data_IF_328397832604
#
_entry.id   IF_328397832604
#
_cell.length_a   1.000
_cell.length_b   1.000
_cell.length_c   1.000
_cell.angle_alpha   90.00
_cell.angle_beta   90.00
_cell.angle_gamma   90.00
#
_symmetry.space_group_name_H-M   'P 1'
#
loop_
_entity.id
_entity.type
_entity.pdbx_description
1 polymer ?
#
# COMPACT_ATOMS: atom_id res chain seq x y z
N UNK A 1 -56.99 -14.23 -17.84
CA UNK A 1 -56.27 -13.07 -17.01
C UNK A 1 -55.69 -13.26 -16.05
N UNK A 2 -54.36 -13.57 -16.21
CA UNK A 2 -53.12 -13.98 -14.97
C UNK A 2 -52.79 -12.67 -14.07
N UNK A 3 -52.75 -12.94 -12.78
CA UNK A 3 -52.28 -12.11 -11.78
C UNK A 3 -51.49 -13.34 -11.09
N UNK A 4 -49.48 -12.83 -11.41
CA UNK A 4 -48.44 -13.02 -10.24
C UNK A 4 -48.46 -12.26 -9.14
N UNK A 5 -48.24 -13.09 -8.33
CA UNK A 5 -47.76 -12.18 -6.87
C UNK A 5 -46.49 -12.37 -7.27
N UNK A 6 -45.87 -11.05 -6.86
CA UNK A 6 -44.35 -10.80 -7.15
C UNK A 6 -43.50 -11.34 -5.35
N UNK A 7 -42.28 -12.38 -5.56
CA UNK A 7 -41.93 -12.89 -3.74
C UNK A 7 -41.09 -11.43 -4.30
N UNK A 8 -40.86 -10.71 -3.06
CA UNK A 8 -39.48 -9.93 -3.11
C UNK A 8 -38.61 -10.53 -2.24
N UNK A 9 -37.53 -10.08 -3.18
CA UNK A 9 -36.45 -11.00 -2.12
C UNK A 9 -35.59 -9.50 -2.02
N UNK A 10 -35.48 -9.75 -0.59
CA UNK A 10 -34.34 -8.23 0.13
C UNK A 10 -33.23 -9.04 0.00
N UNK A 11 -31.95 -8.48 -1.00
CA UNK A 11 -31.00 -8.90 -0.78
C UNK A 11 -30.60 -8.17 0.07
N UNK A 12 -29.56 -8.46 1.16
CA UNK A 12 -28.51 -7.49 2.18
C UNK A 12 -27.77 -7.58 1.31
N UNK A 13 -26.90 -6.58 0.70
CA UNK A 13 -25.31 -6.37 0.09
C UNK A 13 -24.83 -5.98 1.92
N UNK A 14 -23.73 -6.91 1.73
CA UNK A 14 -23.03 -6.17 3.42
C UNK A 14 -21.64 -5.37 2.29
N UNK A 15 -22.13 -3.86 2.90
CA UNK A 15 -20.75 -3.06 1.84
C UNK A 15 -19.62 -3.31 3.04
N UNK A 16 -18.41 -3.98 2.37
CA UNK A 16 -17.25 -3.99 2.64
C UNK A 16 -16.19 -2.38 2.53
N UNK A 17 -16.56 -1.87 3.02
CA UNK A 17 -15.82 -0.77 3.12
C UNK A 17 -14.49 -0.74 3.11
N UNK A 18 -13.76 -1.07 1.92
CA UNK A 18 -12.13 -0.49 1.42
C UNK A 18 -11.46 0.75 2.52
N UNK A 19 -10.90 0.36 4.01
CA UNK A 19 -10.36 1.68 4.08
C UNK A 19 -9.36 1.89 3.01
N UNK A 20 -9.67 3.78 3.01
CA UNK A 20 -8.80 4.23 1.82
C UNK A 20 -7.25 4.10 2.77
N UNK A 21 -6.35 4.03 1.94
CA UNK A 21 -5.17 4.10 2.86
C UNK A 21 -4.67 5.71 3.39
N UNK A 22 -3.88 5.20 4.53
CA UNK A 22 -3.55 6.42 5.12
C UNK A 22 -2.69 7.67 4.07
N UNK A 23 -3.15 8.62 4.34
CA UNK A 23 -2.30 9.87 3.97
C UNK A 23 -1.36 10.14 4.49
N UNK A 24 0.11 10.11 3.39
CA UNK A 24 1.19 10.26 4.38
C UNK A 24 1.96 11.24 5.04
N UNK A 25 1.92 11.04 6.40
CA UNK A 25 2.83 11.65 7.06
C UNK A 25 4.05 10.97 7.99
N UNK A 26 5.01 12.13 8.68
CA UNK A 26 5.92 11.69 8.96
C UNK A 26 6.14 12.21 10.24
N UNK A 27 6.42 11.41 11.10
CA UNK A 27 6.56 12.16 12.72
C UNK A 27 7.82 13.14 12.58
N UNK A 28 7.73 13.74 13.28
CA UNK A 28 9.41 14.69 14.11
C UNK A 28 9.28 15.65 15.22
N UNK A 29 10.19 14.83 16.14
CA UNK A 29 10.55 15.71 17.15
C UNK A 29 10.69 17.27 16.93
N UNK A 30 10.28 18.08 17.75
CA UNK A 30 10.51 19.87 17.32
C UNK A 30 12.09 19.91 18.59
N UNK A 31 12.92 20.54 18.25
CA UNK A 31 13.73 20.32 18.45
C UNK A 31 13.65 21.82 19.50
N UNK A 32 14.58 22.37 20.46
CA UNK A 32 14.69 23.77 20.71
C UNK A 32 14.91 24.67 19.94
N UNK A 33 13.96 25.97 20.10
CA UNK A 33 13.84 27.16 19.12
C UNK A 33 13.75 26.63 17.91
N UNK A 34 12.83 25.49 17.62
CA UNK A 34 12.18 25.93 15.98
C UNK A 34 10.93 26.06 16.16
N UNK A 35 9.84 26.75 15.26
CA UNK A 35 8.77 27.61 15.15
C UNK A 35 8.48 26.64 13.79
N UNK A 36 6.92 26.71 13.92
CA UNK A 36 6.36 25.62 12.66
C UNK A 36 6.26 26.64 11.63
N UNK A 37 6.67 28.48 11.27
CA UNK A 37 7.42 28.38 10.57
C UNK A 37 8.76 28.23 9.80
N UNK A 38 9.34 27.75 10.78
CA UNK A 38 11.12 27.45 10.50
C UNK A 38 11.10 26.12 10.04
N UNK A 39 9.94 25.13 10.32
CA UNK A 39 9.84 23.88 9.95
C UNK A 39 9.14 23.67 8.74
N UNK A 40 8.10 24.69 8.48
CA UNK A 40 7.72 24.43 6.72
C UNK A 40 8.27 25.12 5.87
N UNK A 41 8.97 26.11 6.30
CA UNK A 41 10.58 26.44 5.22
C UNK A 41 11.61 25.62 4.83
N UNK A 42 11.82 25.16 6.32
CA UNK A 42 12.91 23.96 6.26
C UNK A 42 12.45 22.70 5.49
N UNK A 43 11.06 22.07 5.81
CA UNK A 43 10.73 20.93 4.74
C UNK A 43 10.12 21.59 3.65
N UNK A 44 9.42 22.12 3.11
CA UNK A 44 8.46 22.58 2.00
C UNK A 44 9.00 23.44 1.34
N UNK A 45 10.58 24.53 1.83
CA UNK A 45 10.75 25.27 1.12
C UNK A 45 9.98 26.76 1.36
N UNK A 46 8.79 26.85 1.91
CA UNK A 46 7.96 27.69 1.69
C UNK A 46 7.33 28.15 3.26
N UNK A 47 6.76 29.13 3.71
CA UNK A 47 6.43 29.47 5.22
C UNK A 47 5.25 29.47 4.75
N UNK A 48 4.15 29.33 3.67
CA UNK A 48 2.96 29.61 3.75
C UNK A 48 2.03 28.13 3.92
N UNK A 49 3.14 26.91 3.92
CA UNK A 49 3.07 25.83 4.75
C UNK A 49 2.69 25.80 6.08
N UNK A 50 2.87 26.55 6.66
CA UNK A 50 2.72 26.28 8.54
C UNK A 50 1.42 26.37 8.48
N UNK A 51 0.38 26.69 8.30
CA UNK A 51 -1.40 26.54 8.23
C UNK A 51 -1.49 25.11 8.56
N UNK A 52 -0.96 24.31 7.27
CA UNK A 52 -1.32 22.84 7.04
C UNK A 52 -0.68 21.88 8.41
N UNK A 53 0.59 22.35 8.68
CA UNK A 53 1.52 21.94 9.94
C UNK A 53 0.63 22.25 11.14
N UNK A 54 0.10 23.57 11.31
CA UNK A 54 -0.96 23.78 12.21
C UNK A 54 -2.44 22.72 12.75
N UNK A 55 -2.75 22.91 11.46
CA UNK A 55 -4.14 22.22 10.98
C UNK A 55 -4.37 20.61 10.87
N UNK A 56 -2.99 20.21 10.51
CA UNK A 56 -2.38 18.90 10.78
C UNK A 56 -2.52 18.40 12.04
N UNK A 57 -1.80 19.02 12.67
CA UNK A 57 -1.48 18.97 14.70
C UNK A 57 -2.39 19.58 15.28
N UNK A 58 -3.91 19.84 15.10
CA UNK A 58 -4.78 20.75 16.09
C UNK A 58 -4.27 21.58 16.31
N UNK A 59 -3.40 22.43 16.29
CA UNK A 59 -2.68 23.63 17.02
C UNK A 59 -3.52 24.29 16.84
N UNK A 60 -3.26 25.41 17.67
CA UNK A 60 -4.10 26.88 17.83
C UNK A 60 -2.83 27.65 16.67
N UNK A 61 -3.36 29.00 15.81
CA UNK A 61 -2.94 29.60 15.13
C UNK A 61 -1.48 30.39 15.73
N UNK A 62 -0.37 30.37 15.56
CA UNK A 62 0.56 30.70 16.62
C UNK A 62 1.31 30.44 18.01
N UNK A 63 0.46 29.30 18.05
CA UNK A 63 1.21 28.34 19.36
C UNK A 63 2.57 28.36 19.21
N UNK A 64 2.98 28.58 19.88
CA UNK A 64 4.73 27.96 20.25
C UNK A 64 4.74 26.52 20.17
N UNK A 65 5.85 26.37 19.08
CA UNK A 65 6.02 24.79 19.50
C UNK A 65 7.04 24.64 20.90
N UNK A 66 6.82 23.69 21.41
CA UNK A 66 7.28 22.77 22.80
C UNK A 66 8.36 21.96 22.51
N UNK A 67 9.34 22.12 22.95
CA UNK A 67 10.68 21.15 22.25
C UNK A 67 10.29 19.91 23.17
N UNK A 68 10.59 18.83 22.18
CA UNK A 68 10.24 17.59 22.72
C UNK A 68 8.38 17.18 22.06
N UNK A 69 7.53 17.68 21.51
CA UNK A 69 6.50 17.74 21.43
C UNK A 69 6.81 16.77 19.41
N UNK A 70 5.78 15.51 19.65
CA UNK A 70 6.24 15.18 18.44
C UNK A 70 5.24 15.50 17.67
N UNK A 71 5.44 16.00 16.04
CA UNK A 71 4.81 16.77 15.20
C UNK A 71 4.41 15.51 13.74
N UNK A 72 2.85 15.25 13.61
CA UNK A 72 3.03 14.48 12.31
C UNK A 72 3.29 15.82 11.18
N UNK A 73 4.06 15.43 10.62
CA UNK A 73 4.37 16.57 9.25
C UNK A 73 4.13 15.89 7.73
N UNK A 74 3.19 16.28 7.27
CA UNK A 74 2.07 16.29 6.61
C UNK A 74 3.37 15.68 5.32
N UNK A 75 2.63 14.95 3.51
CA UNK A 75 3.62 15.08 2.49
C UNK A 75 2.81 14.32 1.51
N UNK A 76 3.02 14.48 0.51
CA UNK A 76 2.28 13.66 -0.57
C UNK A 76 3.22 12.29 -0.64
N UNK A 77 2.29 11.29 -0.81
CA UNK A 77 2.58 10.35 -1.51
C UNK A 77 3.04 9.73 -3.30
N UNK A 78 3.64 9.18 -3.90
CA UNK A 78 3.80 8.75 -4.91
C UNK A 78 3.20 7.27 -5.15
N UNK A 79 2.31 7.14 -6.32
CA UNK A 79 2.27 5.72 -7.39
C UNK A 79 2.44 5.27 -8.36
N UNK A 80 2.98 4.31 -8.57
CA UNK A 80 3.14 3.85 -9.97
C UNK A 80 1.49 3.35 -10.38
N UNK A 81 1.56 3.66 -11.58
CA UNK A 81 0.25 3.20 -12.18
C UNK A 81 0.75 2.48 -12.33
N UNK A 82 -0.37 0.93 -12.02
CA UNK A 82 -0.89 -0.19 -12.69
C UNK A 82 -1.54 -0.90 -14.09
N UNK A 83 -1.43 -1.64 -14.71
CA UNK A 83 -2.32 -1.97 -15.90
C UNK A 83 -3.81 -2.21 -15.38
N UNK A 84 -4.38 -1.00 -15.82
CA UNK A 84 -5.65 -0.94 -15.78
C UNK A 84 -6.83 -0.47 -14.49
N UNK A 85 -5.41 0.24 -14.20
CA UNK A 85 -5.74 1.23 -12.73
C UNK A 85 -6.61 2.51 -13.50
N UNK A 86 -7.85 3.46 -12.88
CA UNK A 86 -8.15 4.34 -13.71
C UNK A 86 -8.31 5.57 -12.51
N UNK A 87 -8.16 7.00 -12.90
CA UNK A 87 -8.46 7.93 -11.57
C UNK A 87 -9.55 7.31 -10.89
N UNK A 88 -10.53 6.84 -10.65
CA UNK A 88 -11.59 6.46 -10.18
C UNK A 88 -11.28 5.45 -9.19
N UNK A 89 -10.76 4.54 -9.51
CA UNK A 89 -10.21 3.41 -8.61
C UNK A 89 -9.32 3.40 -8.09
N UNK A 90 -7.97 4.42 -8.10
CA UNK A 90 -7.14 5.00 -7.16
C UNK A 90 -7.64 6.20 -6.36
N UNK A 91 -8.47 6.61 -7.02
CA UNK A 91 -9.19 7.66 -5.59
C UNK A 91 -9.84 7.42 -4.94
N UNK A 92 -10.68 6.15 -5.04
CA UNK A 92 -11.00 5.13 -4.32
C UNK A 92 -10.65 4.65 -3.55
N UNK A 93 -8.95 3.78 -3.56
CA UNK A 93 -8.19 3.87 -2.98
C UNK A 93 -7.14 4.45 -1.86
N UNK A 94 -6.81 5.38 -2.59
CA UNK A 94 -6.17 6.90 -1.84
C UNK A 94 -7.19 7.75 -1.15
N UNK A 95 -8.37 8.48 -1.64
CA UNK A 95 -9.09 9.34 -1.61
C UNK A 95 -10.14 8.85 -0.84
N UNK A 96 -10.49 7.38 -0.72
CA UNK A 96 -11.85 6.85 -0.60
C UNK A 96 -13.01 7.13 -1.02
N UNK A 97 -12.91 8.35 -2.28
CA UNK A 97 -14.02 7.87 -2.93
C UNK A 97 -13.82 7.99 -4.50
N UNK A 98 -14.57 7.01 -5.38
CA UNK A 98 -14.32 7.07 -6.83
C UNK A 98 -14.27 8.68 -7.05
N UNK A 99 -15.30 9.85 -6.36
CA UNK A 99 -15.60 10.69 -7.03
C UNK A 99 -14.29 11.75 -6.94
N UNK A 100 -13.83 11.60 -6.46
CA UNK A 100 -12.87 12.32 -6.27
C UNK A 100 -11.52 12.38 -6.96
N UNK A 101 -11.76 11.40 -7.83
CA UNK A 101 -10.75 11.40 -9.38
C UNK A 101 -10.03 12.42 -9.95
N UNK A 102 -11.22 13.89 -9.76
CA UNK A 102 -10.23 15.14 -10.55
C UNK A 102 -9.90 15.93 -9.29
N UNK A 103 -9.34 15.47 -8.25
CA UNK A 103 -8.37 15.67 -7.87
C UNK A 103 -7.54 15.20 -7.56
N UNK A 104 -7.37 13.86 -8.02
CA UNK A 104 -6.17 12.99 -8.22
C UNK A 104 -5.56 13.72 -9.53
N UNK A 105 -6.59 13.88 -10.89
CA UNK A 105 -6.38 14.44 -12.06
C UNK A 105 -5.45 15.51 -12.40
N UNK A 106 -6.21 16.55 -11.47
CA UNK A 106 -5.65 17.79 -11.15
C UNK A 106 -4.57 18.12 -10.59
N UNK A 107 -4.42 17.34 -9.33
CA UNK A 107 -2.78 17.57 -8.55
C UNK A 107 -1.85 17.01 -9.39
N UNK A 108 -1.97 16.09 -10.55
CA UNK A 108 -0.89 15.74 -11.06
C UNK A 108 -1.00 15.98 -12.71
N UNK A 109 -1.51 17.60 -12.44
CA UNK A 109 -1.05 18.14 -13.97
C UNK A 109 -1.89 17.60 -14.95
N UNK A 110 -3.37 16.66 -15.17
CA UNK A 110 -3.87 16.68 -16.18
C UNK A 110 -4.86 16.82 -15.96
N UNK A 111 -6.07 16.30 -16.83
CA UNK A 111 -7.63 16.34 -16.89
C UNK A 111 -7.96 14.72 -16.69
N UNK A 112 -9.05 15.06 -16.10
CA UNK A 112 -10.05 14.03 -15.32
C UNK A 112 -10.25 13.15 -16.51
N UNK A 113 -10.53 13.46 -17.60
CA UNK A 113 -11.40 12.56 -18.46
C UNK A 113 -10.13 11.88 -19.29
N UNK A 114 -9.10 12.02 -18.99
CA UNK A 114 -7.79 11.88 -19.68
C UNK A 114 -7.74 10.38 -18.88
N UNK A 115 -7.51 9.24 -19.78
CA UNK A 115 -6.84 8.14 -18.60
C UNK A 115 -5.81 7.82 -18.30
N UNK A 116 -5.35 7.47 -16.72
CA UNK A 116 -3.77 7.43 -16.64
C UNK A 116 -3.56 6.49 -17.50
N UNK A 117 -2.08 6.69 -17.86
CA UNK A 117 -1.04 6.25 -18.07
C UNK A 117 -0.64 5.13 -17.67
N UNK A 118 -0.22 3.61 -17.82
CA UNK A 118 0.14 2.65 -17.20
C UNK A 118 1.40 2.92 -17.15
N UNK A 119 2.36 2.80 -16.21
CA UNK A 119 3.90 2.79 -15.67
C UNK A 119 4.22 4.28 -15.61
N UNK A 120 3.75 5.03 -15.48
CA UNK A 120 3.71 6.75 -14.78
C UNK A 120 3.65 6.75 -13.27
N UNK A 121 4.39 7.56 -12.92
CA UNK A 121 3.92 7.45 -11.67
C UNK A 121 3.32 9.10 -11.16
N UNK A 122 2.27 9.16 -9.96
CA UNK A 122 1.50 10.36 -9.88
C UNK A 122 1.91 10.51 -8.63
N UNK A 123 1.81 12.01 -8.14
CA UNK A 123 1.72 11.99 -6.66
C UNK A 123 0.33 11.74 -6.02
N UNK A 124 -0.14 11.43 -5.08
CA UNK A 124 -1.00 11.38 -4.68
C UNK A 124 -1.43 12.19 -3.12
N UNK A 125 -2.24 13.35 -3.28
CA UNK A 125 -2.21 14.29 -2.56
C UNK A 125 -2.78 13.81 -0.94
N UNK A 126 -1.85 14.74 0.07
CA UNK A 126 -2.36 14.70 1.53
C UNK A 126 -3.81 14.94 1.85
N UNK A 127 -5.14 14.37 2.14
CA UNK A 127 -6.00 14.60 2.23
C UNK A 127 -6.30 15.22 3.73
N UNK A 128 -5.66 16.66 4.22
CA UNK A 128 -5.73 17.04 5.10
C UNK A 128 -7.54 17.48 5.63
N UNK A 129 -7.69 17.09 7.17
CA UNK A 129 -8.96 17.54 7.57
C UNK A 129 -8.87 18.43 8.46
N UNK A 130 -10.05 19.72 7.62
CA UNK A 130 -9.95 21.65 8.59
C UNK A 130 -11.40 20.99 8.92
N UNK A 131 -11.19 21.89 9.90
CA UNK A 131 -12.73 21.90 10.73
C UNK A 131 -13.37 23.72 10.60
N UNK A 132 -13.93 23.98 9.82
CA UNK A 132 -14.81 25.45 9.64
C UNK A 132 -14.41 26.15 10.55
N UNK A 133 -13.91 27.15 10.76
CA UNK A 133 -14.12 28.17 11.44
C UNK A 133 -15.17 29.36 11.41
N UNK A 134 -15.61 30.27 12.47
CA UNK A 134 -16.53 31.48 12.16
C UNK A 134 -16.20 32.33 10.74
N UNK A 135 -17.02 32.26 9.71
CA UNK A 135 -16.67 33.27 8.52
C UNK A 135 -15.45 32.45 7.34
N UNK A 136 -15.62 31.25 7.54
CA UNK A 136 -14.52 30.63 6.61
C UNK A 136 -15.77 30.28 5.26
N UNK A 137 -15.34 30.20 4.51
CA UNK A 137 -16.17 30.08 3.35
C UNK A 137 -15.20 29.14 2.15
N UNK A 138 -15.78 28.15 1.24
CA UNK A 138 -14.89 27.30 0.41
C UNK A 138 -13.42 28.41 -0.52
N UNK A 139 -14.00 29.56 -1.00
CA UNK A 139 -12.38 30.67 -1.18
C UNK A 139 -11.48 30.75 -0.39
N UNK A 140 -11.92 30.72 0.43
CA UNK A 140 -11.24 31.55 1.78
C UNK A 140 -10.25 29.86 1.89
N UNK A 141 -10.64 29.04 1.90
CA UNK A 141 -10.09 27.83 2.65
C UNK A 141 -9.16 27.35 1.25
N UNK A 142 -9.67 27.29 0.22
CA UNK A 142 -9.05 27.09 -0.90
C UNK A 142 -7.43 28.49 -1.02
N UNK A 143 -7.77 29.49 -0.56
CA UNK A 143 -7.01 30.49 -0.70
C UNK A 143 -6.54 29.86 0.13
N UNK A 144 -6.34 29.68 1.15
CA UNK A 144 -5.57 29.34 2.55
C UNK A 144 -5.05 28.10 2.28
N UNK A 145 -5.01 27.09 2.15
CA UNK A 145 -4.64 25.77 1.79
C UNK A 145 -4.17 25.16 0.74
N UNK A 146 -5.09 25.25 -0.73
CA UNK A 146 -4.77 25.17 -2.17
C UNK A 146 -3.98 26.46 -2.97
N UNK A 147 -3.79 27.83 -2.38
CA UNK A 147 -3.30 28.80 -2.57
C UNK A 147 -3.65 29.65 -3.87
N UNK A 148 -4.64 28.88 -4.44
CA UNK A 148 -5.63 30.09 -5.33
C UNK A 148 -7.42 30.16 -4.63
N UNK A 149 -7.94 31.32 -4.65
CA UNK A 149 -9.61 31.26 -4.22
C UNK A 149 -10.25 30.77 -5.64
N UNK A 150 -9.71 30.46 -6.75
CA UNK A 150 -10.38 29.75 -7.92
C UNK A 150 -11.10 28.46 -7.59
N UNK A 151 -9.95 27.60 -6.62
CA UNK A 151 -10.04 26.25 -6.12
C UNK A 151 -10.99 25.93 -5.18
N UNK A 152 -12.08 26.87 -5.38
CA UNK A 152 -13.08 26.86 -4.47
C UNK A 152 -13.94 25.74 -4.70
N UNK A 153 -13.95 25.58 -5.97
CA UNK A 153 -15.30 24.56 -7.14
C UNK A 153 -13.99 22.89 -5.81
N UNK A 154 -12.68 22.72 -5.88
CA UNK A 154 -12.65 21.66 -5.42
C UNK A 154 -12.71 21.35 -4.60
N UNK A 155 -12.71 22.04 -3.60
CA UNK A 155 -13.71 22.25 -2.05
C UNK A 155 -14.83 21.75 -1.85
N UNK A 156 -15.69 22.62 -2.62
CA UNK A 156 -16.91 22.24 -2.94
C UNK A 156 -17.38 20.78 -3.39
N UNK A 157 -16.56 20.12 -4.62
CA UNK A 157 -16.84 18.74 -5.18
C UNK A 157 -16.63 17.46 -4.48
N UNK A 158 -15.36 17.76 -4.04
CA UNK A 158 -14.07 17.07 -2.75
C UNK A 158 -14.92 16.46 -1.82
N UNK A 159 -16.05 17.95 -1.03
CA UNK A 159 -16.37 17.49 -0.05
C UNK A 159 -18.23 17.51 -0.10
N UNK A 160 -18.41 17.39 -1.12
CA UNK A 160 -19.80 17.18 -1.72
C UNK A 160 -20.98 18.46 -1.41
N UNK A 161 -20.38 19.40 -1.29
CA UNK A 161 -21.16 20.87 -0.41
C UNK A 161 -22.42 21.18 -1.68
N UNK A 162 -22.20 20.88 -2.55
CA UNK A 162 -23.16 21.35 -4.19
C UNK A 162 -23.56 22.91 -3.29
N UNK A 163 -22.47 23.59 -3.56
CA UNK A 163 -22.84 25.26 -3.48
C UNK A 163 -23.44 25.29 -1.67
N UNK A 164 -23.59 24.43 -1.25
CA UNK A 164 -24.06 24.48 0.22
C UNK A 164 -22.97 25.71 0.99
N UNK A 165 -23.38 26.35 1.60
CA UNK A 165 -22.31 27.58 2.51
C UNK A 165 -21.96 26.68 3.74
N UNK A 166 -20.51 26.97 4.15
CA UNK A 166 -20.05 26.29 5.21
C UNK A 166 -20.63 26.82 6.91
N UNK A 167 -20.43 26.11 7.25
CA UNK A 167 -21.03 26.19 8.84
C UNK A 167 -19.85 25.96 9.82
N UNK A 168 -19.94 27.22 11.43
CA UNK A 168 -18.60 26.45 12.09
C UNK A 168 -19.08 25.77 12.82
N UNK A 169 -18.05 24.65 12.59
CA UNK A 169 -17.82 22.88 12.39
C UNK A 169 -18.09 22.29 11.78
N UNK A 170 -18.17 22.41 10.69
CA UNK A 170 -18.16 21.82 9.51
C UNK A 170 -16.78 21.26 9.38
N UNK A 171 -16.75 20.00 9.13
CA UNK A 171 -15.54 18.89 9.10
C UNK A 171 -15.16 18.71 7.28
N UNK A 172 -14.08 19.19 6.97
CA UNK A 172 -13.68 18.91 5.49
C UNK A 172 -12.85 18.58 5.35
N UNK A 173 -12.22 17.61 4.19
CA UNK A 173 -11.14 17.19 3.99
C UNK A 173 -10.78 18.15 2.27
N UNK A 174 -9.60 18.15 2.07
CA UNK A 174 -8.88 19.25 1.56
C UNK A 174 -7.56 18.01 0.72
N UNK A 175 -7.96 18.19 -0.63
CA UNK A 175 -6.08 17.23 -0.97
C UNK A 175 -4.90 18.31 -1.48
N UNK A 176 -4.31 18.05 -0.44
CA UNK A 176 -3.20 19.13 -0.83
C UNK A 176 -2.14 18.37 -1.40
N UNK A 177 -2.14 19.04 -2.70
CA UNK A 177 -0.81 18.31 -3.74
C UNK A 177 0.37 18.52 -3.79
N UNK A 178 0.94 19.94 -3.14
CA UNK A 178 1.82 20.83 -3.36
C UNK A 178 2.71 20.54 -1.70
N UNK A 179 2.88 19.44 -1.01
CA UNK A 179 3.85 19.36 -0.11
C UNK A 179 4.99 18.13 -0.52
N UNK A 180 5.48 18.83 -1.64
CA UNK A 180 6.89 18.04 -1.89
C UNK A 180 7.97 18.59 -1.12
N UNK A 181 8.63 17.57 -0.32
CA UNK A 181 9.99 18.18 0.16
C UNK A 181 11.01 18.69 0.15
N UNK A 182 11.65 19.19 0.56
CA UNK A 182 13.31 19.75 0.33
C UNK A 182 14.11 18.52 0.50
N UNK A 183 15.41 18.56 0.36
CA UNK A 183 16.31 17.81 0.89
C UNK A 183 16.50 17.51 2.30
N UNK A 184 16.44 18.38 3.03
CA UNK A 184 16.14 18.30 4.51
C UNK A 184 15.08 18.37 4.70
N UNK A 185 13.77 17.88 4.29
CA UNK A 185 12.51 17.46 4.50
C UNK A 185 12.49 15.90 4.38
N UNK A 186 12.87 15.54 3.27
CA UNK A 186 13.43 14.16 2.89
C UNK A 186 13.78 13.91 3.75
N UNK A 187 15.01 13.87 4.37
CA UNK A 187 15.77 13.44 5.68
C UNK A 187 15.32 13.54 7.06
N UNK A 188 14.23 14.02 7.06
CA UNK A 188 13.54 14.24 8.73
C UNK A 188 12.77 12.98 8.71
N UNK A 189 12.34 12.88 7.13
CA UNK A 189 11.04 11.91 6.98
C UNK A 189 11.63 10.77 6.91
N UNK A 190 13.22 10.50 6.82
CA UNK A 190 13.80 8.90 6.73
C UNK A 190 13.93 8.48 8.01
N UNK A 191 14.50 9.73 8.72
CA UNK A 191 14.85 9.69 10.25
C UNK A 191 13.71 9.23 11.11
N UNK A 192 12.29 10.15 10.82
CA UNK A 192 10.94 10.03 11.48
C UNK A 192 10.42 8.61 11.49
N UNK A 193 10.24 8.21 10.40
CA UNK A 193 9.73 7.12 9.69
C UNK A 193 11.02 5.53 10.42
N UNK A 194 11.70 5.82 9.92
CA UNK A 194 12.92 4.50 10.61
C UNK A 194 12.62 4.78 12.76
N UNK A 195 12.59 5.65 12.91
CA UNK A 195 12.31 6.09 14.48
C UNK A 195 10.51 5.13 14.83
N UNK A 196 9.55 5.49 14.01
CA UNK A 196 8.47 4.64 14.09
C UNK A 196 8.45 3.48 14.11
N UNK A 197 8.93 2.80 12.77
CA UNK A 197 9.35 1.50 12.64
C UNK A 197 10.28 0.77 13.84
N UNK A 198 11.27 1.09 14.40
CA UNK A 198 12.05 0.42 15.68
C UNK A 198 10.96 0.71 16.60
N UNK A 199 9.56 1.52 17.04
CA UNK A 199 8.81 1.70 17.92
C UNK A 199 8.05 0.31 17.98
N UNK A 200 7.14 0.64 16.55
CA UNK A 200 6.50 -1.14 16.24
C UNK A 200 7.01 -1.95 15.92
N UNK A 201 8.65 -2.37 15.74
CA UNK A 201 8.88 -3.44 15.91
C UNK A 201 8.80 -4.38 17.51
N UNK A 202 8.78 -3.23 18.27
CA UNK A 202 8.46 -4.55 19.74
C UNK A 202 6.97 -5.02 19.63
N UNK A 203 5.96 -4.42 18.94
CA UNK A 203 4.71 -5.47 18.78
C UNK A 203 4.38 -6.56 17.57
N UNK A 204 5.81 -6.17 17.00
CA UNK A 204 6.38 -7.23 15.86
C UNK A 204 6.79 -8.33 16.91
N UNK A 205 7.62 -8.66 17.58
CA UNK A 205 8.43 -9.12 18.92
C UNK A 205 7.13 -9.87 20.06
N UNK A 206 6.53 -9.06 20.19
CA UNK A 206 5.50 -9.56 21.13
C UNK A 206 4.27 -10.55 20.50
N UNK A 207 4.01 -10.60 18.88
CA UNK A 207 3.06 -11.17 18.14
C UNK A 207 3.85 -12.47 18.00
N UNK A 208 5.40 -12.30 17.64
CA UNK A 208 6.22 -13.32 17.24
C UNK A 208 5.91 -14.84 18.14
N UNK A 209 6.09 -13.54 19.85
CA UNK A 209 6.68 -14.34 21.09
C UNK A 209 5.09 -15.39 21.25
N UNK A 210 4.22 -14.75 21.00
CA UNK A 210 2.53 -15.21 21.00
C UNK A 210 2.67 -16.41 19.98
N UNK A 211 3.11 -16.55 18.88
CA UNK A 211 3.19 -16.92 17.42
C UNK A 211 3.84 -18.56 18.11
N UNK A 212 5.24 -18.17 18.53
CA UNK A 212 6.14 -19.64 19.41
C UNK A 212 5.15 -20.08 20.34
N UNK A 213 4.51 -19.87 21.01
CA UNK A 213 3.29 -20.28 22.13
C UNK A 213 2.20 -20.90 21.51
N UNK A 214 1.76 -20.76 20.57
CA UNK A 214 0.55 -20.64 19.40
C UNK A 214 0.75 -21.72 18.59
N UNK A 215 1.84 -21.46 17.93
CA UNK A 215 2.14 -22.39 16.69
C UNK A 215 1.97 -23.65 16.98
N UNK A 216 2.76 -24.71 18.22
CA UNK A 216 2.54 -26.14 18.89
C UNK A 216 1.15 -26.27 19.11
N UNK A 217 0.55 -25.22 19.72
CA UNK A 217 -1.04 -25.95 19.72
C UNK A 217 -2.01 -26.32 18.56
N UNK A 218 -1.66 -25.08 17.81
CA UNK A 218 -2.19 -25.28 16.52
C UNK A 218 -1.89 -26.37 15.56
N UNK A 219 -0.79 -27.03 15.58
CA UNK A 219 -0.29 -28.33 15.17
C UNK A 219 -0.67 -29.31 16.36
N UNK A 220 -0.59 -29.53 16.92
CA UNK A 220 -1.57 -30.64 18.16
C UNK A 220 -3.30 -30.62 17.41
N UNK A 221 -3.70 -29.23 17.52
CA UNK A 221 -5.28 -29.50 16.79
C UNK A 221 -5.41 -29.98 15.34
N UNK A 222 -4.22 -29.91 14.36
CA UNK A 222 -3.81 -30.39 12.84
C UNK A 222 -3.78 -32.33 13.20
N UNK A 223 -3.18 -32.74 14.32
CA UNK A 223 -2.62 -33.88 14.55
C UNK A 223 -4.04 -34.82 14.88
N UNK A 224 -4.70 -34.05 15.74
CA UNK A 224 -5.68 -34.44 16.47
C UNK A 224 -6.91 -34.61 15.39
N UNK A 225 -6.72 -33.94 14.34
CA UNK A 225 -7.93 -33.88 13.40
C UNK A 225 -9.40 -33.02 14.02
N UNK A 226 -8.33 -32.06 14.64
CA UNK A 226 -9.50 -30.43 15.30
C UNK A 226 -9.57 -29.79 14.12
N UNK A 227 -9.68 -29.76 12.55
CA UNK A 227 -9.59 -28.91 11.84
C UNK A 227 -10.85 -27.54 12.08
N UNK A 228 -11.75 -27.36 12.20
CA UNK A 228 -12.54 -26.19 12.67
C UNK A 228 -11.32 -25.45 13.56
N UNK A 229 -11.07 -26.20 14.95
CA UNK A 229 -10.23 -25.37 15.95
C UNK A 229 -8.81 -25.03 14.75
N UNK A 230 -8.27 -25.69 14.26
CA UNK A 230 -6.83 -24.84 13.81
C UNK A 230 -7.46 -23.90 12.80
N UNK A 231 -8.01 -24.13 11.89
CA UNK A 231 -8.84 -23.07 11.14
C UNK A 231 -8.76 -21.90 11.95
N UNK A 232 -9.72 -21.94 13.26
CA UNK A 232 -9.62 -21.07 13.94
C UNK A 232 -8.72 -19.96 14.43
N UNK A 233 -7.48 -20.78 14.91
CA UNK A 233 -6.59 -20.91 15.69
C UNK A 233 -5.45 -19.63 14.68
N UNK A 234 -5.01 -20.86 13.36
CA UNK A 234 -3.97 -20.27 12.80
C UNK A 234 -4.57 -18.52 11.73
N UNK A 235 -6.28 -18.65 11.53
CA UNK A 235 -6.72 -17.62 11.22
C UNK A 235 -6.34 -16.39 12.42
N UNK A 236 -6.52 -16.47 13.61
CA UNK A 236 -6.48 -15.61 14.43
C UNK A 236 -4.66 -15.51 14.76
N UNK A 237 -3.96 -16.12 14.47
CA UNK A 237 -2.88 -15.96 14.96
C UNK A 237 -2.30 -15.50 13.60
N UNK A 238 -2.73 -15.70 12.15
CA UNK A 238 -2.09 -14.98 11.26
C UNK A 238 -2.47 -12.84 11.23
N UNK A 239 -3.73 -12.83 11.78
CA UNK A 239 -4.65 -11.84 11.73
C UNK A 239 -4.20 -10.86 13.29
N UNK A 240 -3.04 -11.51 14.13
CA UNK A 240 -2.91 -11.00 15.36
C UNK A 240 -1.87 -10.19 15.63
N UNK A 241 -1.06 -10.20 14.52
CA UNK A 241 0.37 -9.35 14.04
C UNK A 241 0.92 -9.33 13.32
N UNK A 242 1.97 -9.12 13.02
CA UNK A 242 3.43 -9.33 12.16
C UNK A 242 4.06 -10.55 12.67
N UNK A 243 4.14 -11.44 12.00
CA UNK A 243 4.82 -12.77 12.11
C UNK A 243 6.18 -12.71 11.65
N UNK A 244 7.36 -13.71 11.76
CA UNK A 244 8.41 -13.74 11.13
C UNK A 244 7.62 -15.31 9.85
N UNK A 245 8.91 -14.81 8.81
CA UNK A 245 8.59 -15.83 7.85
C UNK A 245 8.23 -16.98 8.17
N UNK A 246 9.13 -17.80 8.93
CA UNK A 246 9.58 -19.44 8.81
C UNK A 246 7.77 -19.57 10.27
N UNK A 247 7.29 -18.68 10.54
CA UNK A 247 6.21 -18.73 11.91
C UNK A 247 5.00 -18.47 10.72
N UNK A 248 4.93 -17.94 9.50
CA UNK A 248 3.88 -17.33 8.61
C UNK A 248 3.86 -18.68 7.84
N UNK A 249 5.01 -19.46 7.38
CA UNK A 249 5.16 -20.78 6.67
C UNK A 249 4.61 -21.94 7.25
N UNK A 250 4.71 -22.11 8.61
CA UNK A 250 4.59 -22.83 9.86
C UNK A 250 2.98 -23.06 9.36
N UNK A 251 2.42 -21.88 9.97
CA UNK A 251 0.81 -21.71 10.03
C UNK A 251 -0.06 -21.68 9.12
N UNK A 252 0.35 -21.26 7.75
CA UNK A 252 -0.06 -21.57 6.56
C UNK A 252 0.04 -23.14 6.14
N UNK A 253 0.77 -23.37 6.08
CA UNK A 253 1.25 -25.17 6.34
C UNK A 253 0.26 -25.76 6.61
N UNK A 254 0.30 -25.67 8.11
CA UNK A 254 -0.80 -26.31 8.91
C UNK A 254 -2.37 -25.84 8.70
N UNK A 255 -2.54 -24.81 7.91
CA UNK A 255 -4.14 -24.00 7.42
C UNK A 255 -4.64 -24.98 6.25
N UNK A 256 -3.13 -25.11 5.36
CA UNK A 256 -3.51 -25.89 4.11
C UNK A 256 -3.97 -27.01 4.28
N UNK A 257 -3.30 -27.95 5.39
CA UNK A 257 -3.35 -29.43 5.45
C UNK A 257 -5.21 -29.15 6.05
N UNK A 258 -5.31 -28.06 7.09
CA UNK A 258 -6.59 -28.59 7.37
C UNK A 258 -7.75 -28.08 6.26
N UNK A 259 -7.38 -27.02 6.01
CA UNK A 259 -8.46 -27.18 4.75
C UNK A 259 -8.47 -28.39 3.42
N UNK A 260 -7.56 -28.44 3.17
CA UNK A 260 -7.74 -29.88 2.35
C UNK A 260 -8.34 -31.07 2.75
N UNK A 261 -8.17 -31.46 4.57
CA UNK A 261 -8.76 -32.23 5.40
C UNK A 261 -10.40 -31.63 5.10
N UNK A 262 -10.95 -30.92 4.85
CA UNK A 262 -12.35 -30.03 4.99
C UNK A 262 -12.51 -29.95 3.77
N UNK A 263 -12.00 -30.08 1.98
CA UNK A 263 -12.39 -30.21 0.80
C UNK A 263 -12.62 -28.57 0.85
N UNK A 264 -11.99 -27.80 1.36
CA UNK A 264 -12.09 -26.61 0.97
C UNK A 264 -11.04 -25.57 -0.15
N UNK A 265 -11.20 -26.14 -1.39
CA UNK A 265 -10.30 -26.18 -2.54
C UNK A 265 -9.45 -24.58 -2.33
N UNK A 266 -9.99 -23.43 -2.87
CA UNK A 266 -9.99 -22.20 -2.68
C UNK A 266 -8.92 -21.69 -1.85
N UNK A 267 -9.43 -21.77 -0.49
CA UNK A 267 -8.72 -21.61 1.18
C UNK A 267 -7.18 -22.27 1.07
N UNK A 268 -7.47 -23.80 0.28
CA UNK A 268 -6.42 -24.52 0.25
C UNK A 268 -5.59 -23.70 -0.42
N UNK A 269 -5.58 -23.30 -1.21
CA UNK A 269 -4.96 -22.63 -2.33
C UNK A 269 -4.24 -21.31 -2.16
N UNK A 270 -5.08 -20.47 -1.45
CA UNK A 270 -4.60 -19.81 -0.91
C UNK A 270 -2.99 -19.55 0.28
N UNK A 271 -3.58 -20.43 0.56
CA UNK A 271 -2.79 -20.81 2.05
C UNK A 271 -1.43 -21.71 1.67
N UNK A 272 -1.67 -22.21 0.49
CA UNK A 272 -0.19 -22.87 -0.11
C UNK A 272 0.43 -21.92 -0.99
N UNK A 273 -0.34 -20.73 -1.38
CA UNK A 273 0.13 -19.80 -1.81
C UNK A 273 1.28 -18.91 -0.89
N UNK A 274 0.13 -18.67 0.28
CA UNK A 274 1.03 -17.82 1.60
C UNK A 274 2.30 -18.79 2.13
N UNK A 275 2.22 -19.52 1.94
CA UNK A 275 3.63 -21.01 2.37
C UNK A 275 4.07 -20.28 1.44
N UNK A 276 4.22 -20.68 0.45
CA UNK A 276 5.23 -20.96 -0.77
C UNK A 276 6.28 -19.01 -0.74
N UNK A 277 5.27 -18.73 -0.55
CA UNK A 277 5.61 -17.03 -0.20
C UNK A 277 6.99 -17.02 1.28
N UNK A 278 6.04 -17.22 2.29
CA UNK A 278 7.01 -17.28 3.26
C UNK A 278 8.08 -18.31 2.90
N UNK A 279 8.31 -19.37 2.56
CA UNK A 279 9.37 -20.61 2.20
C UNK A 279 9.33 -20.81 1.07
N UNK A 280 10.17 -20.24 0.50
CA UNK A 280 10.11 -20.72 -1.21
C UNK A 280 11.18 -22.16 -1.60
N UNK A 281 12.05 -22.12 -0.45
CA UNK A 281 13.10 -23.47 -0.55
C UNK A 281 12.32 -24.28 -0.27
N UNK A 282 11.30 -24.55 0.81
CA UNK A 282 10.58 -25.68 1.28
C UNK A 282 10.08 -26.82 -0.35
N UNK A 283 10.43 -27.92 -0.04
CA UNK A 283 10.31 -28.99 -1.15
C UNK A 283 8.51 -29.45 -0.62
N UNK A 284 7.96 -29.32 -1.88
CA UNK A 284 7.00 -30.38 -2.26
C UNK A 284 7.18 -31.83 -2.28
N UNK A 285 7.38 -32.48 -1.79
CA UNK A 285 7.92 -33.96 -1.78
C UNK A 285 6.91 -35.06 -1.46
N UNK A 286 6.29 -35.68 -3.16
CA UNK A 286 5.36 -36.45 -3.44
C UNK A 286 5.01 -37.46 -1.76
N UNK A 287 6.34 -37.96 -1.92
CA UNK A 287 6.63 -38.72 -0.56
C UNK A 287 6.13 -38.47 0.93
N UNK A 288 6.36 -37.72 0.91
CA UNK A 288 5.76 -36.84 2.82
C UNK A 288 4.82 -35.98 2.68
N UNK A 289 4.47 -35.41 0.95
CA UNK A 289 3.07 -34.70 0.92
C UNK A 289 1.74 -35.32 0.70
N UNK A 290 0.32 -35.38 1.68
CA UNK A 290 -0.40 -35.63 0.49
C UNK A 290 -0.90 -35.10 -0.56
N UNK A 291 -1.19 -36.29 -1.70
CA UNK A 291 -1.76 -36.05 -3.36
C UNK A 291 -2.74 -34.61 -3.18
N UNK A 292 -3.67 -34.55 -2.05
CA UNK A 292 -4.78 -33.64 -2.18
C UNK A 292 -3.74 -32.14 -1.38
N UNK A 293 -2.67 -32.00 -1.08
CA UNK A 293 -2.09 -30.84 -0.80
C UNK A 293 -1.17 -30.55 -2.15
N UNK A 294 -0.70 -31.64 -2.47
CA UNK A 294 0.20 -31.40 -4.02
C UNK A 294 -0.95 -30.67 -4.92
N UNK A 295 -2.41 -30.85 -4.80
CA UNK A 295 -3.57 -30.45 -5.74
C UNK A 295 -3.77 -29.16 -5.38
N UNK A 296 -3.90 -28.94 -4.17
CA UNK A 296 -3.63 -27.29 -4.16
C UNK A 296 -2.59 -26.50 -4.29
N UNK A 297 -1.38 -26.93 -4.35
CA UNK A 297 -0.59 -26.34 -4.46
C UNK A 297 -0.17 -26.16 -5.99
N UNK A 298 -0.95 -27.47 -6.96
CA UNK A 298 -0.32 -27.35 -8.31
C UNK A 298 -0.93 -25.97 -9.58
N UNK A 299 -1.26 -24.78 -8.90
CA UNK A 299 -1.18 -24.02 -9.84
C UNK A 299 -1.04 -22.48 -9.13
N UNK A 300 -0.31 -21.80 -9.76
CA UNK A 300 0.57 -21.66 -10.83
C UNK A 300 2.02 -21.42 -10.46
N UNK A 301 2.75 -22.03 -10.70
CA UNK A 301 4.28 -22.01 -11.36
C UNK A 301 4.90 -22.87 -12.55
N UNK A 302 5.46 -21.45 -13.42
CA UNK A 302 5.18 -22.11 -14.80
C UNK A 302 6.30 -23.15 -14.89
N UNK A 303 5.83 -23.93 -15.80
CA UNK A 303 6.70 -24.83 -16.73
C UNK A 303 7.82 -25.62 -16.38
N UNK A 304 7.39 -26.48 -15.54
CA UNK A 304 7.97 -28.17 -15.55
C UNK A 304 6.92 -29.21 -16.08
N UNK A 305 7.70 -29.91 -17.31
CA UNK A 305 6.75 -30.94 -17.60
C UNK A 305 7.53 -31.99 -17.17
N UNK A 306 6.90 -32.39 -16.04
CA UNK A 306 7.35 -33.84 -15.55
C UNK A 306 6.78 -34.67 -16.73
N UNK A 307 7.52 -35.12 -17.71
CA UNK A 307 7.67 -36.33 -18.64
C UNK A 307 7.24 -37.67 -17.83
N UNK A 308 6.12 -38.42 -17.86
CA UNK A 308 5.71 -39.63 -17.40
C UNK A 308 7.01 -41.02 -17.44
N UNK A 309 6.81 -41.51 -16.46
CA UNK A 309 7.74 -42.47 -16.48
C UNK A 309 7.84 -43.41 -17.39
N UNK A 310 9.01 -43.81 -17.31
CA UNK A 310 9.24 -45.31 -18.58
C UNK A 310 9.71 -44.89 -20.30
N UNK A 311 10.93 -44.59 -20.40
CA UNK A 311 11.20 -44.58 -21.64
C UNK A 311 13.13 -44.50 -21.01
N UNK A 312 14.05 -45.45 -21.99
CA UNK A 312 15.25 -45.74 -21.44
C UNK A 312 15.94 -44.63 -22.62
N UNK A 313 16.48 -44.11 -21.56
CA UNK A 313 17.96 -42.55 -21.77
C UNK A 313 19.02 -43.51 -22.57
N UNK A 314 18.38 -43.79 -24.09
CA UNK A 314 19.66 -43.60 -25.57
C UNK A 314 21.23 -42.91 -25.04
N UNK A 315 22.43 -43.46 -25.28
CA UNK A 315 23.04 -42.19 -25.18
C UNK A 315 23.55 -41.32 -26.14
N UNK A 316 23.93 -40.39 -26.37
CA UNK A 316 24.37 -39.39 -27.68
C UNK A 316 25.00 -39.83 -28.11
N UNK A 317 25.51 -39.37 -29.69
CA UNK A 317 26.13 -39.92 -30.34
C UNK A 317 27.26 -38.21 -30.42
N UNK A 318 28.13 -38.64 -30.02
CA UNK A 318 29.86 -37.61 -30.29
C UNK A 318 29.32 -37.03 -31.50
N UNK A 319 29.83 -35.75 -31.90
CA UNK A 319 30.13 -34.89 -33.37
C UNK A 319 31.08 -33.87 -33.43
N UNK A 320 32.21 -34.03 -33.42
CA UNK A 320 33.33 -33.00 -33.48
C UNK A 320 32.27 -32.03 -34.65
N UNK A 321 32.64 -30.56 -34.63
CA UNK A 321 33.04 -29.57 -35.45
C UNK A 321 32.92 -28.61 -34.92
N UNK A 322 34.54 -27.64 -34.86
CA UNK A 322 34.69 -26.02 -36.01
C UNK A 322 34.23 -24.55 -35.42
N UNK A 323 35.18 -24.45 -34.51
CA UNK A 323 34.77 -22.49 -34.44
C UNK A 323 35.59 -22.58 -35.49
N UNK A 324 34.92 -20.92 -35.93
CA UNK A 324 35.36 -20.18 -36.93
C UNK A 324 35.89 -18.57 -36.18
N UNK A 325 37.27 -18.23 -36.10
CA UNK A 325 37.65 -17.01 -35.53
C UNK A 325 37.44 -15.82 -36.35
N UNK A 326 36.74 -15.21 -35.75
CA UNK A 326 36.88 -13.75 -36.71
C UNK A 326 36.98 -12.24 -35.63
N UNK A 327 37.88 -11.52 -35.68
CA UNK A 327 38.82 -9.93 -35.11
C UNK A 327 37.18 -9.78 -35.32
N UNK A 328 37.44 -8.76 -34.21
CA UNK A 328 36.90 -7.11 -34.05
C UNK A 328 37.42 -6.48 -33.88
N UNK A 329 37.62 -4.92 -34.79
CA UNK A 329 38.30 -3.81 -34.77
C UNK A 329 38.11 -2.99 -33.50
N UNK A 330 39.48 -1.97 -33.30
CA UNK A 330 39.77 -1.33 -32.27
C UNK A 330 38.91 -0.31 -32.32
N UNK A 331 38.75 0.99 -30.82
CA UNK A 331 37.89 2.16 -31.25
C UNK A 331 38.82 3.04 -31.84
N UNK A 332 37.84 3.65 -32.28
CA UNK A 332 38.46 5.09 -32.46
C UNK A 332 38.21 6.17 -31.70
N UNK A 333 39.12 7.33 -31.42
CA UNK A 333 39.28 8.04 -30.49
C UNK A 333 38.39 9.76 -30.81
N UNK A 334 37.93 10.13 -30.01
CA UNK A 334 37.03 11.43 -30.06
C UNK A 334 37.73 12.23 -30.15
N UNK A 335 37.11 13.34 -30.85
CA UNK A 335 37.97 14.78 -31.20
C UNK A 335 37.66 15.92 -29.89
N UNK A 336 38.82 16.74 -29.52
CA UNK A 336 39.36 17.37 -29.32
C UNK A 336 38.55 19.25 -29.44
N UNK A 337 38.00 19.82 -28.42
CA UNK A 337 37.33 20.87 -28.72
C UNK A 337 38.32 21.92 -28.60
N UNK A 338 38.42 22.95 -29.49
CA UNK A 338 39.37 24.04 -29.13
C UNK A 338 38.82 25.12 -29.92
N UNK A 339 38.41 25.92 -28.92
CA UNK A 339 38.43 27.47 -28.74
C UNK A 339 38.31 28.28 -30.48
N UNK A 340 36.71 29.11 -30.14
CA UNK A 340 36.91 30.35 -29.90
C UNK A 340 37.80 31.42 -31.05
N UNK A 341 36.27 32.88 -31.35
CA UNK A 341 36.74 33.54 -30.14
C UNK A 341 34.96 34.10 -30.85
#
# INVERSE_FOLDING_TARGET
MRRQKLALFASIAALVAVPALPTFAFPYVAKRGETLAMLSLRFYGRVDKEKVLVTANGLRDGAPVVPGTRLEVPTVSHHRVERGETWESLAELYLGEPKRAEALALGNETMPWLPVESGREIVVPYVLRVVSAPGDSTPSLAYSYLGHRDDAYMVDRFNSLNGRPLKSGDVLLLPISDLALTDEGVDAARAGLALSSREAAGDARDAQLRADTELPLLAREVQEGRWVAAITRGNQLLGGGVLSDPQTAHANRLLLEAYVALDEEELARTACDEWRRADPDSPLDPIEVSPKVLRACAGTSGGARYGAMGEDAEPAPSASAKRPSSKGPAPRPLPSATEEP
#
